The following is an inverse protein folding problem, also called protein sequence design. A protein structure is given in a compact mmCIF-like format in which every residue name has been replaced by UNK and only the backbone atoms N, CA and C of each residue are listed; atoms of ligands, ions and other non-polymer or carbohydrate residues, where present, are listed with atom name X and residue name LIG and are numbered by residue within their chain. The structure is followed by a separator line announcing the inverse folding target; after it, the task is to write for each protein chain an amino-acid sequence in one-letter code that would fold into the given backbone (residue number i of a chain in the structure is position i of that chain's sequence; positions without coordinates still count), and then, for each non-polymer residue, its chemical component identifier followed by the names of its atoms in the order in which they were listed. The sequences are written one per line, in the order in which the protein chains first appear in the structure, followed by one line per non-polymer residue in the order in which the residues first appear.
data_IF_004381366012
#
_entry.id   IF_004381366012
#
_cell.length_a   1.000
_cell.length_b   1.000
_cell.length_c   1.000
_cell.angle_alpha   90.00
_cell.angle_beta   90.00
_cell.angle_gamma   90.00
#
_symmetry.space_group_name_H-M   'P 1'
#
loop_
_entity.id
_entity.type
_entity.pdbx_description
1 polymer ?
#
# COMPACT_ATOMS: atom_id res chain seq x y z
N UNK A 1 12.68 -21.30 -3.56
CA UNK A 1 12.18 -21.09 -4.87
C UNK A 1 12.13 -22.21 -5.78
N UNK A 2 12.66 -23.55 -5.50
CA UNK A 2 12.27 -24.90 -6.26
C UNK A 2 10.27 -25.10 -6.92
N UNK A 3 9.81 -25.15 -5.66
CA UNK A 3 8.32 -25.09 -6.15
C UNK A 3 7.59 -23.68 -6.53
N UNK A 4 8.24 -22.81 -6.82
CA UNK A 4 7.51 -21.43 -7.48
C UNK A 4 8.10 -21.49 -9.03
N UNK A 5 7.00 -21.27 -9.97
CA UNK A 5 7.19 -21.19 -10.80
C UNK A 5 7.37 -19.97 -11.34
N UNK A 6 8.60 -19.81 -12.51
CA UNK A 6 9.11 -18.93 -12.75
C UNK A 6 8.39 -17.66 -13.32
N UNK A 7 7.12 -17.75 -14.22
CA UNK A 7 6.13 -17.07 -14.30
C UNK A 7 5.66 -16.29 -13.29
N UNK A 8 5.35 -16.95 -12.01
CA UNK A 8 4.72 -16.82 -10.82
C UNK A 8 6.15 -15.99 -9.60
N UNK A 9 6.98 -15.42 -10.77
CA UNK A 9 8.23 -14.76 -9.16
C UNK A 9 7.74 -13.79 -9.14
N UNK A 10 6.77 -12.66 -9.85
CA UNK A 10 6.89 -11.72 -9.87
C UNK A 10 4.99 -10.99 -8.53
N UNK A 11 4.49 -12.25 -8.59
CA UNK A 11 3.33 -12.65 -7.78
C UNK A 11 3.55 -12.72 -6.04
N UNK A 12 3.68 -11.56 -5.17
CA UNK A 12 4.43 -11.31 -3.64
C UNK A 12 3.14 -12.68 -3.35
N UNK A 13 1.98 -12.97 -3.53
CA UNK A 13 1.46 -13.93 -2.72
C UNK A 13 2.10 -15.32 -2.91
N UNK A 14 3.03 -15.76 -4.29
CA UNK A 14 3.58 -16.60 -4.49
C UNK A 14 4.50 -16.84 -3.93
N UNK A 15 5.32 -15.79 -3.52
CA UNK A 15 6.84 -15.83 -3.12
C UNK A 15 6.69 -15.41 -1.58
N UNK A 16 6.02 -14.90 -1.01
CA UNK A 16 5.36 -14.42 0.62
C UNK A 16 6.15 -15.21 1.51
N UNK A 17 5.83 -16.84 1.18
CA UNK A 17 6.39 -17.77 2.17
C UNK A 17 7.88 -18.61 2.18
N UNK A 18 8.49 -18.77 0.86
CA UNK A 18 9.75 -18.66 0.63
C UNK A 18 10.62 -17.43 1.14
N UNK A 19 10.16 -15.89 0.67
CA UNK A 19 11.14 -15.03 1.11
C UNK A 19 10.88 -14.61 2.76
N UNK A 20 10.00 -14.77 3.05
CA UNK A 20 9.44 -14.92 4.84
C UNK A 20 10.41 -15.99 5.78
N UNK A 21 10.56 -17.37 5.04
CA UNK A 21 11.21 -17.90 5.55
C UNK A 21 12.85 -17.88 5.41
N UNK A 22 13.41 -17.57 4.20
CA UNK A 22 14.67 -16.69 4.18
C UNK A 22 14.80 -15.58 5.42
N UNK A 23 13.97 -14.69 5.27
CA UNK A 23 14.05 -13.74 6.22
C UNK A 23 14.80 -14.22 7.55
N UNK A 24 13.36 -15.06 8.24
CA UNK A 24 13.80 -15.62 9.74
C UNK A 24 15.15 -16.35 9.77
N UNK A 25 15.49 -17.45 8.57
CA UNK A 25 16.86 -17.94 8.62
C UNK A 25 18.04 -16.95 8.37
N UNK A 26 17.92 -15.75 8.00
CA UNK A 26 18.93 -14.78 8.41
C UNK A 26 18.81 -14.08 9.62
N UNK A 27 17.77 -13.52 10.20
CA UNK A 27 17.37 -13.31 11.56
C UNK A 27 17.80 -14.39 12.64
N UNK A 28 17.81 -15.50 12.52
CA UNK A 28 18.01 -16.84 13.46
C UNK A 28 20.12 -16.48 13.57
N UNK A 29 20.23 -16.53 11.82
CA UNK A 29 21.71 -16.67 11.87
C UNK A 29 22.76 -15.30 12.46
N UNK A 30 21.57 -14.54 12.51
CA UNK A 30 22.30 -12.74 13.31
C UNK A 30 22.12 -13.12 14.57
N UNK A 31 20.90 -13.62 15.51
CA UNK A 31 20.98 -14.01 16.62
C UNK A 31 22.55 -15.24 16.79
N UNK A 32 22.45 -16.15 16.13
CA UNK A 32 23.67 -17.24 16.46
C UNK A 32 25.58 -16.28 16.35
N UNK A 33 25.17 -15.54 15.37
CA UNK A 33 26.71 -15.04 14.91
C UNK A 33 26.57 -13.61 16.32
N UNK A 34 25.73 -13.49 16.83
CA UNK A 34 25.69 -12.04 17.44
C UNK A 34 25.84 -10.99 17.11
N UNK A 35 25.16 -10.50 15.57
CA UNK A 35 25.16 -9.78 15.05
C UNK A 35 23.95 -8.81 14.92
N UNK A 36 23.87 -7.38 15.07
CA UNK A 36 22.66 -7.38 14.46
C UNK A 36 21.35 -7.45 13.49
N UNK A 37 20.55 -7.59 13.67
CA UNK A 37 19.77 -7.36 12.10
C UNK A 37 18.65 -6.55 11.56
N UNK A 38 18.73 -5.61 10.39
CA UNK A 38 19.42 -5.79 9.45
C UNK A 38 20.70 -5.61 9.45
N UNK A 39 21.46 -6.57 8.80
CA UNK A 39 22.86 -6.45 8.27
C UNK A 39 23.62 -6.63 7.04
N UNK A 40 24.83 -6.25 6.70
CA UNK A 40 24.97 -6.26 5.64
C UNK A 40 25.30 -7.92 4.62
N UNK A 41 25.17 -9.02 5.95
CA UNK A 41 25.23 -10.19 5.05
C UNK A 41 23.85 -10.82 4.77
N UNK A 42 22.86 -10.65 5.81
CA UNK A 42 21.34 -10.15 4.68
C UNK A 42 21.16 -9.42 4.22
N UNK A 43 21.50 -8.24 3.80
CA UNK A 43 21.51 -7.75 2.49
C UNK A 43 21.82 -8.07 1.77
N UNK A 44 23.30 -8.65 0.93
CA UNK A 44 23.94 -9.60 0.04
C UNK A 44 22.97 -10.87 -0.54
N UNK A 45 22.61 -11.40 0.46
CA UNK A 45 21.62 -12.38 0.74
C UNK A 45 20.32 -12.32 -0.48
N UNK A 46 19.86 -11.17 0.25
CA UNK A 46 18.06 -11.04 -0.08
C UNK A 46 18.72 -10.17 -1.42
N UNK A 47 19.77 -9.00 -1.75
CA UNK A 47 19.91 -8.81 -2.90
C UNK A 47 20.47 -9.59 -4.20
N UNK A 48 20.89 -10.50 -3.88
CA UNK A 48 20.95 -11.54 -4.51
C UNK A 48 20.08 -12.38 -5.29
N UNK A 49 19.36 -12.82 -4.25
CA UNK A 49 17.69 -12.75 -4.70
C UNK A 49 17.25 -12.71 -5.28
N UNK A 50 16.63 -10.95 -5.50
CA UNK A 50 16.30 -9.88 -6.32
C UNK A 50 17.01 -9.63 -7.60
N UNK A 51 18.25 -9.82 -7.83
CA UNK A 51 18.92 -9.98 -8.78
C UNK A 51 18.73 -11.54 -9.69
N UNK A 52 18.65 -12.57 -8.84
CA UNK A 52 18.74 -14.27 -9.64
C UNK A 52 16.93 -14.10 -10.33
N UNK A 53 16.22 -14.18 -9.44
CA UNK A 53 14.72 -14.42 -9.50
C UNK A 53 13.72 -13.01 -10.11
N UNK A 54 14.09 -11.74 -9.39
CA UNK A 54 12.86 -10.53 -9.34
C UNK A 54 13.67 -9.25 -11.21
N UNK A 55 14.99 -10.23 -11.43
CA UNK A 55 15.27 -9.19 -12.32
C UNK A 55 14.69 -8.64 -13.79
N UNK A 56 13.52 -9.28 -13.61
CA UNK A 56 12.39 -8.99 -14.83
C UNK A 56 11.08 -8.74 -14.37
N UNK A 57 10.93 -8.57 -13.16
CA UNK A 57 9.93 -8.08 -12.11
C UNK A 57 9.76 -6.47 -12.31
N UNK A 58 8.50 -5.68 -13.01
CA UNK A 58 8.21 -4.89 -13.02
C UNK A 58 7.58 -4.15 -11.71
N UNK A 59 8.37 -3.74 -10.82
CA UNK A 59 7.44 -3.28 -9.78
C UNK A 59 6.27 -1.56 -10.01
N UNK A 60 5.14 -3.03 -10.01
CA UNK A 60 3.73 -1.76 -10.38
C UNK A 60 3.63 -1.37 -9.02
N UNK A 61 4.37 -0.57 -9.16
CA UNK A 61 4.57 0.74 -7.46
C UNK A 61 2.74 0.88 -7.46
N UNK A 62 1.73 0.80 -7.10
CA UNK A 62 0.46 1.35 -6.49
C UNK A 62 1.89 1.83 -5.08
N UNK A 63 2.21 2.47 -5.44
CA UNK A 63 2.72 3.60 -4.52
C UNK A 63 1.27 3.85 -3.87
N UNK A 64 0.94 4.21 -2.30
CA UNK A 64 -0.01 4.23 -1.74
C UNK A 64 0.18 6.51 -1.52
N UNK A 65 0.77 6.27 -3.02
CA UNK A 65 0.40 7.74 -3.25
C UNK A 65 -0.43 8.64 -3.09
N UNK A 66 -0.49 10.06 -2.68
CA UNK A 66 -1.82 10.68 -2.52
C UNK A 66 -2.01 10.92 -4.13
N UNK A 67 -3.22 10.92 -4.55
CA UNK A 67 -4.10 11.45 -5.70
C UNK A 67 -3.24 12.80 -6.02
N UNK A 68 -3.19 12.74 -7.53
CA UNK A 68 -2.55 14.18 -8.48
C UNK A 68 -3.66 15.37 -7.67
N UNK A 69 -3.14 16.50 -7.28
CA UNK A 69 -3.32 17.85 -6.10
C UNK A 69 -4.71 18.01 -6.93
N UNK A 70 -4.89 18.05 -7.96
CA UNK A 70 -6.58 18.78 -8.35
C UNK A 70 -7.59 17.93 -8.03
N UNK A 71 -7.48 16.12 -8.06
CA UNK A 71 -8.65 15.48 -7.64
C UNK A 71 -8.35 15.71 -5.99
N UNK A 72 -7.26 15.66 -5.26
CA UNK A 72 -7.51 15.84 -3.82
C UNK A 72 -8.06 17.06 -3.68
N UNK A 73 -7.83 18.34 -4.09
CA UNK A 73 -8.56 19.63 -4.41
C UNK A 73 -10.20 19.31 -4.74
N UNK A 74 -10.45 19.30 -5.38
CA UNK A 74 -11.79 18.50 -5.94
C UNK A 74 -12.88 17.79 -4.88
N UNK A 75 -11.94 16.85 -4.47
CA UNK A 75 -12.43 15.96 -3.20
C UNK A 75 -13.06 16.67 -2.02
N UNK A 76 -11.94 17.49 -1.97
CA UNK A 76 -11.92 18.47 -0.49
C UNK A 76 -13.30 19.62 -0.76
N UNK A 77 -13.33 20.36 -1.67
CA UNK A 77 -13.83 21.11 -2.38
C UNK A 77 -15.83 21.04 -2.39
N UNK A 78 -16.01 19.79 -2.65
CA UNK A 78 -17.08 18.55 -3.23
C UNK A 78 -18.03 19.05 -1.64
N UNK A 79 -17.63 18.34 -0.67
CA UNK A 79 -17.98 18.41 0.82
C UNK A 79 -18.55 19.75 0.68
N UNK A 80 -17.60 20.95 1.11
CA UNK A 80 -17.70 22.14 1.39
C UNK A 80 -19.13 22.76 0.78
N UNK A 81 -19.05 22.37 -0.54
CA UNK A 81 -20.05 23.13 -1.10
C UNK A 81 -21.22 22.69 -1.01
N UNK A 82 -21.34 20.97 -1.83
CA UNK A 82 -22.80 20.33 -1.27
C UNK A 82 -23.36 20.14 0.06
N UNK A 83 -22.61 20.59 1.41
CA UNK A 83 -23.46 20.45 2.69
C UNK A 83 -24.31 21.76 3.05
N UNK A 84 -23.72 22.85 2.76
CA UNK A 84 -24.71 24.41 2.89
C UNK A 84 -25.31 24.75 1.55
N UNK A 85 -25.13 24.13 1.06
CA UNK A 85 -26.53 23.96 -0.58
C UNK A 85 -27.20 22.75 -0.08
N UNK A 86 -27.64 21.71 0.52
CA UNK A 86 -28.16 21.38 1.16
C UNK A 86 -29.07 21.74 2.06
N UNK A 87 -27.73 21.94 2.96
CA UNK A 87 -28.79 22.66 4.34
C UNK A 87 -30.00 23.56 3.98
N UNK A 88 -29.29 24.79 3.50
CA UNK A 88 -30.18 25.98 2.55
C UNK A 88 -31.58 25.36 2.35
N UNK A 89 -31.45 24.68 1.16
CA UNK A 89 -32.37 23.68 0.58
C UNK A 89 -33.43 23.39 1.40
N UNK A 90 -32.96 22.56 2.66
CA UNK A 90 -34.04 21.92 3.96
C UNK A 90 -34.30 23.39 4.06
N UNK A 91 -33.60 24.25 4.86
CA UNK A 91 -34.44 25.12 5.77
C UNK A 91 -35.38 25.56 5.01
N UNK A 92 -35.21 26.33 3.57
CA UNK A 92 -36.18 26.84 2.78
C UNK A 92 -37.27 25.95 2.51
N UNK A 93 -36.69 24.42 2.42
CA UNK A 93 -38.27 23.44 2.37
C UNK A 93 -39.16 23.81 3.27
N UNK A 94 -38.47 23.65 4.71
CA UNK A 94 -38.97 23.82 5.51
C UNK A 94 -39.89 24.96 6.33
N UNK A 95 -39.08 25.84 5.48
CA UNK A 95 -40.25 27.36 5.71
C UNK A 95 -41.10 27.36 4.42
N UNK A 96 -41.24 26.71 4.08
CA UNK A 96 -42.33 26.54 2.73
C UNK A 96 -43.54 25.24 3.01
N UNK A 97 -42.69 24.67 4.08
CA UNK A 97 -44.02 23.87 4.31
C UNK A 97 -44.59 24.12 5.55
N UNK A 98 -44.05 24.93 6.26
CA UNK A 98 -44.80 25.31 7.97
C UNK A 98 -45.80 26.22 7.54
N UNK A 99 -47.32 25.97 7.57
CA UNK A 99 -48.37 26.79 7.07
C UNK A 99 -48.04 28.29 8.26
N UNK A 100 -48.43 29.35 7.80
CA UNK A 100 -48.67 30.69 8.84
C UNK A 100 -49.92 30.30 9.51
N UNK A 101 -49.66 29.99 10.57
CA UNK A 101 -50.59 30.26 11.98
C UNK A 101 -50.64 31.51 12.19
#
# INVERSE_FOLDING_TARGET
MSRVSSENWCEWNQVNRPYSFLQHCLEDLADVLFIAFPNELAHSYIMKGHRTYFANCTLQYQELADPPEHILLSLILAPISIIPFLVALVVCKSKTTKPQT
#
